data_IF_240435083617
#
_entry.id   IF_240435083617
#
_cell.length_a   1.000
_cell.length_b   1.000
_cell.length_c   1.000
_cell.angle_alpha   90.00
_cell.angle_beta   90.00
_cell.angle_gamma   90.00
#
_symmetry.space_group_name_H-M   'P 1'
#
loop_
_entity.id
_entity.type
_entity.pdbx_description
1 polymer ?
#
# COMPACT_ATOMS: atom_id res chain seq x y z
N UNK A 1 -30.56 -0.10 10.19
CA UNK A 1 -29.67 1.02 11.10
C UNK A 1 -28.31 0.63 10.74
N UNK A 2 -27.65 1.26 10.25
CA UNK A 2 -26.47 1.49 9.69
C UNK A 2 -25.66 2.00 10.19
N UNK A 3 -24.41 1.03 10.79
CA UNK A 3 -23.16 1.93 11.75
C UNK A 3 -22.25 2.32 11.13
N UNK A 4 -21.89 3.52 10.93
CA UNK A 4 -20.87 3.74 10.96
C UNK A 4 -19.56 4.62 11.87
N UNK A 5 -18.48 4.03 11.38
CA UNK A 5 -17.01 4.10 12.17
C UNK A 5 -16.61 5.18 12.00
N UNK A 6 -15.99 5.96 11.98
CA UNK A 6 -15.14 6.83 11.06
C UNK A 6 -14.04 7.15 12.18
N UNK A 7 -12.77 7.46 11.16
CA UNK A 7 -11.52 7.71 12.03
C UNK A 7 -10.91 8.80 10.89
N UNK A 8 -9.98 9.49 11.59
CA UNK A 8 -8.92 10.32 10.88
C UNK A 8 -7.32 9.49 10.56
N UNK A 9 -6.73 9.75 9.88
CA UNK A 9 -5.27 9.20 9.80
C UNK A 9 -4.71 9.05 8.60
N UNK A 10 -3.55 8.89 8.28
CA UNK A 10 -2.97 8.63 6.97
C UNK A 10 -2.80 6.76 6.40
N UNK A 11 -2.97 6.88 5.26
CA UNK A 11 -3.46 5.73 4.93
C UNK A 11 -2.46 5.01 3.81
N UNK A 12 -1.92 3.84 3.61
CA UNK A 12 -1.23 3.44 2.55
C UNK A 12 -1.41 2.02 1.83
N UNK A 13 -1.83 2.32 0.29
CA UNK A 13 -2.79 1.25 0.07
C UNK A 13 -1.34 0.31 -0.58
N UNK A 14 -1.78 -1.26 -0.63
CA UNK A 14 -0.83 -2.26 -1.06
C UNK A 14 -1.54 -2.96 -2.66
N UNK A 15 -0.96 -3.63 -2.98
CA UNK A 15 -1.27 -4.41 -4.30
C UNK A 15 -1.37 -5.47 -4.08
N UNK A 16 -0.90 -6.60 -3.51
CA UNK A 16 -1.22 -7.54 -2.61
C UNK A 16 -1.23 -8.15 -1.07
N UNK A 17 -2.02 -8.32 -0.70
CA UNK A 17 -1.85 -8.79 1.23
C UNK A 17 -2.56 -10.53 1.22
N UNK A 18 -2.17 -10.96 2.03
CA UNK A 18 -3.34 -11.84 2.89
C UNK A 18 -2.80 -11.55 4.55
N UNK A 19 -3.85 -12.66 4.88
CA UNK A 19 -3.87 -12.69 6.62
C UNK A 19 -4.94 -12.15 7.33
N UNK A 20 -5.23 -11.83 8.73
CA UNK A 20 -6.56 -11.18 8.85
C UNK A 20 -6.09 -9.64 9.49
N UNK A 21 -6.63 -9.27 10.10
CA UNK A 21 -6.35 -7.49 10.40
C UNK A 21 -5.81 -7.39 11.22
N UNK A 22 -4.31 -6.61 11.63
CA UNK A 22 -3.99 -6.54 13.08
C UNK A 22 -3.50 -5.21 13.20
N UNK A 23 -3.11 -4.93 14.76
CA UNK A 23 -2.33 -3.67 14.98
C UNK A 23 -0.76 -3.85 15.99
N UNK A 24 -0.34 -3.09 15.53
CA UNK A 24 0.85 -2.84 16.24
C UNK A 24 1.71 -1.85 15.93
N UNK A 25 2.73 -1.06 16.93
CA UNK A 25 4.24 -0.62 16.55
C UNK A 25 4.42 -0.69 15.28
N UNK A 26 5.12 0.27 14.22
CA UNK A 26 6.14 -0.01 13.33
C UNK A 26 6.98 -0.29 13.32
N UNK A 27 8.09 -1.25 12.93
CA UNK A 27 9.56 -1.35 12.78
C UNK A 27 9.51 -0.91 11.40
N UNK A 28 11.03 -0.38 11.20
CA UNK A 28 11.60 -0.57 9.46
C UNK A 28 13.07 -1.54 9.89
N UNK A 29 13.15 -2.91 9.20
CA UNK A 29 14.60 -3.62 9.38
C UNK A 29 15.29 -3.58 8.55
N UNK A 30 15.33 -3.15 7.32
CA UNK A 30 15.85 -2.63 5.97
C UNK A 30 16.81 -1.25 6.13
N UNK A 31 17.43 -1.07 5.54
CA UNK A 31 18.57 0.40 5.68
C UNK A 31 18.27 0.79 3.98
N UNK A 32 17.22 0.22 3.10
CA UNK A 32 16.41 1.18 1.78
C UNK A 32 15.45 0.39 1.43
N UNK A 33 14.83 1.27 1.14
CA UNK A 33 14.00 0.91 0.02
C UNK A 33 13.84 -0.20 -0.76
N UNK A 34 14.83 -0.53 -1.59
CA UNK A 34 15.14 -1.94 -2.25
C UNK A 34 16.29 -3.37 -1.38
N UNK A 35 16.61 -2.92 -0.43
CA UNK A 35 17.15 -3.80 0.44
C UNK A 35 17.09 -4.78 1.09
N UNK A 36 17.34 -6.57 0.46
CA UNK A 36 16.40 -7.39 0.99
C UNK A 36 16.90 -7.62 2.61
N UNK A 37 15.44 -8.21 3.25
CA UNK A 37 16.09 -8.16 4.68
C UNK A 37 16.74 -9.80 4.78
N UNK A 38 17.40 -8.82 5.56
CA UNK A 38 18.51 -10.55 6.09
C UNK A 38 17.79 -10.96 7.45
N UNK A 39 18.01 -12.39 6.71
CA UNK A 39 17.54 -13.66 7.95
C UNK A 39 18.09 -13.57 9.18
N UNK A 40 19.04 -12.94 9.81
CA UNK A 40 20.07 -13.03 10.65
C UNK A 40 19.98 -12.09 11.73
N UNK A 41 20.39 -11.64 13.30
CA UNK A 41 20.85 -10.50 13.14
C UNK A 41 19.18 -9.24 13.32
N UNK A 42 17.86 -10.16 13.75
CA UNK A 42 16.84 -9.22 13.43
C UNK A 42 16.99 -8.80 14.94
N UNK A 43 16.29 -7.51 15.39
CA UNK A 43 16.01 -7.25 16.87
C UNK A 43 15.27 -8.21 17.27
N UNK A 44 15.55 -8.02 18.99
CA UNK A 44 14.51 -9.62 19.77
C UNK A 44 13.20 -8.84 19.92
N UNK A 45 13.10 -7.62 20.37
CA UNK A 45 11.65 -7.06 20.33
C UNK A 45 10.84 -6.45 19.01
N UNK A 46 10.80 -7.85 18.57
CA UNK A 46 9.66 -7.87 17.68
C UNK A 46 8.53 -8.17 17.27
N UNK A 47 7.89 -8.82 18.54
CA UNK A 47 6.42 -9.30 19.09
C UNK A 47 5.62 -8.54 18.77
N UNK A 48 4.90 -8.82 17.59
CA UNK A 48 3.18 -7.61 17.84
C UNK A 48 3.85 -7.14 17.22
N UNK A 49 4.73 -6.72 16.35
CA UNK A 49 5.34 -5.68 15.56
C UNK A 49 4.76 -6.05 14.17
N UNK A 50 4.17 -4.28 13.77
CA UNK A 50 4.13 -4.44 12.13
C UNK A 50 5.85 -3.95 11.38
N UNK A 51 6.40 -5.30 10.55
CA UNK A 51 7.64 -4.79 10.30
C UNK A 51 7.92 -4.29 9.29
N UNK A 52 8.48 -3.63 8.55
CA UNK A 52 8.83 -3.17 6.96
C UNK A 52 9.72 -3.56 6.29
N UNK A 53 9.94 -4.12 5.62
CA UNK A 53 10.98 -4.50 4.43
C UNK A 53 11.00 -4.09 3.06
N UNK A 54 12.04 -3.52 2.98
CA UNK A 54 12.52 -2.52 1.42
C UNK A 54 12.11 -3.32 0.35
N UNK A 55 13.15 -4.37 0.07
CA UNK A 55 13.14 -5.13 -1.06
C UNK A 55 12.71 -6.69 -0.77
N UNK A 56 13.41 -7.94 -1.31
CA UNK A 56 12.79 -9.42 -1.24
C UNK A 56 13.06 -9.46 0.52
N UNK A 57 12.28 -10.11 0.73
CA UNK A 57 11.98 -11.27 1.86
C UNK A 57 12.25 -12.83 1.83
N UNK A 58 14.08 -13.59 1.84
CA UNK A 58 14.00 -14.79 1.59
C UNK A 58 13.05 -15.58 2.97
N UNK A 59 12.96 -17.00 1.97
CA UNK A 59 12.40 -17.87 2.80
C UNK A 59 12.52 -18.10 4.37
N UNK A 60 14.35 -17.81 4.56
CA UNK A 60 15.11 -17.89 5.81
C UNK A 60 14.32 -16.99 6.87
N UNK A 61 13.89 -15.62 6.38
CA UNK A 61 13.64 -14.51 6.61
C UNK A 61 12.44 -14.55 7.42
N UNK A 62 11.44 -14.95 6.36
CA UNK A 62 10.13 -15.20 6.08
C UNK A 62 9.80 -16.32 8.00
N UNK A 63 10.70 -17.21 8.07
CA UNK A 63 10.59 -17.94 9.03
C UNK A 63 11.60 -17.41 10.38
N UNK A 64 12.86 -16.63 10.21
CA UNK A 64 13.21 -15.94 11.71
C UNK A 64 12.45 -14.97 12.00
N UNK A 65 10.93 -14.14 11.18
CA UNK A 65 10.28 -13.14 11.27
C UNK A 65 8.73 -14.11 12.01
N UNK A 66 8.28 -15.02 11.74
CA UNK A 66 7.74 -16.18 12.31
C UNK A 66 7.92 -16.52 13.90
N UNK A 67 9.40 -16.98 14.13
CA UNK A 67 10.00 -17.12 15.57
C UNK A 67 9.99 -15.92 16.50
N UNK A 68 10.08 -14.67 15.65
CA UNK A 68 9.95 -13.62 16.69
C UNK A 68 8.95 -13.08 17.14
N UNK A 69 7.71 -13.56 16.00
CA UNK A 69 6.07 -13.74 16.62
C UNK A 69 6.20 -12.30 16.05
N UNK A 70 6.48 -11.56 14.92
CA UNK A 70 5.43 -10.50 14.47
C UNK A 70 4.11 -10.66 14.04
N UNK A 71 3.30 -9.15 14.30
CA UNK A 71 1.86 -9.22 13.88
C UNK A 71 1.77 -9.31 12.19
N UNK A 72 2.42 -8.75 11.19
CA UNK A 72 2.71 -8.31 9.92
C UNK A 72 4.12 -8.16 9.76
N UNK A 73 4.20 -8.45 8.01
CA UNK A 73 5.30 -7.74 7.48
C UNK A 73 4.59 -7.20 6.28
N UNK A 74 5.01 -5.90 6.14
CA UNK A 74 4.89 -5.27 4.79
C UNK A 74 6.26 -5.11 3.98
N UNK A 75 6.16 -5.02 2.55
CA UNK A 75 7.36 -5.54 1.42
C UNK A 75 6.96 -5.15 0.46
N UNK A 76 8.66 -4.51 -0.13
CA UNK A 76 8.46 -4.00 -1.34
C UNK A 76 7.29 -5.23 -2.44
N UNK A 77 7.67 -6.58 -2.61
CA UNK A 77 7.05 -7.18 -3.36
C UNK A 77 6.93 -8.69 -2.78
N UNK A 78 5.86 -9.45 -2.68
CA UNK A 78 5.70 -10.85 -2.32
C UNK A 78 6.59 -11.54 -3.71
N UNK A 79 7.11 -12.94 -3.05
CA UNK A 79 7.68 -13.87 -3.96
C UNK A 79 6.96 -15.23 -3.59
N UNK A 80 5.71 -15.68 -3.97
CA UNK A 80 5.02 -16.83 -3.79
C UNK A 80 6.57 -17.97 -3.22
N UNK A 81 6.82 -18.38 -3.87
CA UNK A 81 8.03 -19.07 -3.65
C UNK A 81 9.00 -19.30 -2.40
N UNK A 82 9.26 -17.93 -2.04
CA UNK A 82 10.09 -17.47 -1.69
C UNK A 82 9.04 -18.01 0.39
N UNK A 83 7.68 -17.61 0.30
CA UNK A 83 6.93 -17.96 1.02
C UNK A 83 6.63 -19.81 0.98
N UNK A 84 6.02 -19.87 -0.16
CA UNK A 84 5.97 -21.37 -0.19
C UNK A 84 6.77 -22.12 0.87
N UNK A 85 8.39 -21.94 0.60
CA UNK A 85 9.52 -22.86 0.96
C UNK A 85 10.13 -21.78 2.51
N UNK A 86 9.17 -21.29 3.03
CA UNK A 86 9.20 -20.88 4.44
C UNK A 86 8.41 -21.20 5.07
N UNK A 87 7.28 -22.07 4.87
CA UNK A 87 5.74 -22.58 5.17
C UNK A 87 5.68 -23.77 5.18
N UNK A 88 6.52 -24.39 3.69
CA UNK A 88 6.28 -25.69 3.78
C UNK A 88 4.85 -25.91 3.05
N UNK A 89 4.57 -25.59 1.66
CA UNK A 89 3.87 -25.10 1.33
C UNK A 89 3.75 -26.16 0.19
N UNK A 90 3.46 -27.43 -0.15
CA UNK A 90 3.49 -28.05 -1.39
C UNK A 90 3.19 -27.54 -2.57
N UNK A 91 4.42 -26.94 -3.54
CA UNK A 91 4.40 -26.52 -4.50
C UNK A 91 3.65 -27.67 -5.63
N UNK A 92 2.82 -28.74 -5.83
CA UNK A 92 2.62 -29.17 -6.34
C UNK A 92 0.90 -29.13 -6.78
N UNK A 93 0.56 -28.46 -6.43
CA UNK A 93 -0.51 -27.26 -6.97
C UNK A 93 -0.01 -26.14 -8.18
N UNK A 94 0.25 -26.54 -9.67
CA UNK A 94 0.96 -26.05 -10.76
C UNK A 94 0.16 -25.27 -10.73
N UNK A 95 -1.19 -24.52 -10.00
CA UNK A 95 -1.90 -23.80 -11.02
C UNK A 95 -2.21 -22.58 -10.02
N UNK A 96 -0.98 -21.82 -9.12
CA UNK A 96 -0.37 -20.93 -8.82
C UNK A 96 -1.07 -21.01 -7.05
N UNK A 97 -0.36 -20.75 -5.96
CA UNK A 97 -0.31 -20.53 -4.34
C UNK A 97 -1.44 -20.09 -4.62
N UNK A 98 -1.21 -18.52 -5.08
CA UNK A 98 -2.12 -16.81 -4.74
C UNK A 98 -3.66 -17.12 -6.18
N UNK A 99 -4.34 -17.27 -5.51
CA UNK A 99 -5.80 -17.65 -6.37
C UNK A 99 -7.13 -17.22 -5.19
N UNK A 100 -8.50 -16.75 -6.00
CA UNK A 100 -9.49 -16.58 -5.98
C UNK A 100 -9.75 -17.41 -4.80
N UNK A 101 -10.21 -16.96 -3.22
CA UNK A 101 -10.73 -17.86 -2.32
C UNK A 101 -12.42 -18.67 -2.28
N UNK A 102 -12.89 -19.10 -1.79
CA UNK A 102 -14.20 -20.05 -2.04
C UNK A 102 -14.93 -19.07 -1.02
N UNK A 103 -15.60 -18.28 -0.99
CA UNK A 103 -16.77 -17.58 -0.27
C UNK A 103 -16.65 -15.83 -0.31
N UNK A 104 -16.32 -15.25 0.56
CA UNK A 104 -15.78 -13.60 -0.14
C UNK A 104 -15.18 -13.59 -1.03
N UNK A 105 -14.58 -14.42 -2.14
CA UNK A 105 -13.80 -14.29 -3.02
C UNK A 105 -12.22 -12.99 -2.85
N UNK A 106 -11.96 -13.20 -1.48
CA UNK A 106 -10.48 -12.86 -1.24
C UNK A 106 -9.23 -13.56 -2.20
N UNK A 107 -8.60 -12.91 -2.27
CA UNK A 107 -7.29 -13.29 -3.30
C UNK A 107 -6.21 -13.75 -2.70
N UNK A 108 -5.91 -14.65 -2.32
CA UNK A 108 -4.40 -15.28 -1.33
C UNK A 108 -3.75 -16.45 -1.84
N UNK A 109 -3.27 -17.05 -0.49
CA UNK A 109 -2.96 -18.74 -0.54
C UNK A 109 -3.68 -19.24 0.11
N UNK A 110 -3.53 -20.73 -0.04
CA UNK A 110 -4.88 -21.61 0.66
C UNK A 110 -4.43 -21.90 1.77
N UNK A 111 -2.91 -21.78 2.16
CA UNK A 111 -2.40 -22.52 3.49
C UNK A 111 -2.12 -20.78 3.93
N UNK A 112 -2.52 -21.08 5.77
CA UNK A 112 -2.13 -19.86 6.43
C UNK A 112 -0.59 -19.62 6.74
N UNK A 113 -0.57 -18.05 7.03
CA UNK A 113 0.79 -17.63 7.41
C UNK A 113 0.77 -17.58 8.77
N UNK A 114 1.78 -17.17 9.36
CA UNK A 114 2.02 -17.21 11.32
C UNK A 114 1.23 -15.38 11.50
N UNK A 115 2.23 -14.73 10.59
CA UNK A 115 1.36 -13.69 10.43
C UNK A 115 0.71 -12.72 9.28
N UNK A 116 0.17 -11.47 8.67
CA UNK A 116 -0.36 -10.78 7.67
C UNK A 116 0.96 -10.03 7.23
N UNK A 117 0.47 -10.57 6.41
CA UNK A 117 1.45 -9.89 4.76
C UNK A 117 0.70 -9.23 3.72
N UNK A 118 1.33 -7.63 3.31
CA UNK A 118 1.11 -7.13 2.49
C UNK A 118 2.65 -6.58 1.63
N UNK A 119 2.24 -6.38 0.21
CA UNK A 119 3.18 -6.07 -0.84
C UNK A 119 2.97 -4.74 -1.35
N UNK A 120 3.72 -3.38 -1.54
CA UNK A 120 3.52 -2.50 -1.74
C UNK A 120 3.68 -2.08 -3.58
N UNK A 121 4.40 -3.10 -4.17
CA UNK A 121 4.51 -2.79 -5.92
C UNK A 121 4.09 -4.45 -5.87
N UNK A 122 3.58 -5.54 -5.62
CA UNK A 122 2.94 -6.82 -5.84
C UNK A 122 3.66 -7.71 -5.49
N UNK A 123 4.01 -8.64 -6.74
CA UNK A 123 4.67 -9.67 -6.53
C UNK A 123 5.92 -9.91 -7.53
N UNK A 124 7.07 -10.73 -7.23
CA UNK A 124 8.24 -10.42 -7.73
C UNK A 124 9.53 -10.51 -6.93
N UNK A 125 10.21 -9.22 -7.49
CA UNK A 125 11.59 -8.82 -6.51
C UNK A 125 11.89 -7.14 -6.66
N UNK A 126 10.88 -6.48 -6.77
CA UNK A 126 11.17 -4.79 -6.81
C UNK A 126 10.87 -4.89 -5.52
N UNK A 127 12.11 -3.44 -5.01
CA UNK A 127 11.97 -2.82 -3.67
C UNK A 127 10.81 -2.11 -3.80
N UNK A 128 10.55 -1.41 -2.45
CA UNK A 128 9.48 -0.27 -2.57
C UNK A 128 9.72 0.72 -3.02
N UNK A 129 9.09 1.62 -3.19
CA UNK A 129 9.34 2.86 -3.66
C UNK A 129 10.44 3.69 -3.00
N UNK A 130 11.00 4.27 -3.08
CA UNK A 130 11.92 4.96 -1.84
C UNK A 130 11.59 6.50 -1.37
N UNK A 131 10.18 7.40 -2.17
CA UNK A 131 9.36 8.02 -1.64
C UNK A 131 8.51 7.50 -0.35
N UNK A 132 7.65 6.08 -0.91
CA UNK A 132 7.08 5.29 0.34
C UNK A 132 7.78 4.47 1.47
N UNK A 133 8.90 4.64 1.18
CA UNK A 133 9.91 4.10 2.04
C UNK A 133 9.92 4.91 3.08
N UNK A 134 11.05 6.02 2.65
CA UNK A 134 10.58 7.49 3.45
C UNK A 134 9.16 7.39 4.00
N UNK A 135 8.26 7.56 3.22
CA UNK A 135 6.90 7.71 4.54
C UNK A 135 6.91 6.67 5.53
N UNK A 136 7.13 5.35 5.47
CA UNK A 136 6.94 3.99 6.43
C UNK A 136 8.13 4.76 7.93
N UNK A 137 9.37 5.31 7.06
CA UNK A 137 10.38 5.37 8.42
C UNK A 137 9.92 6.83 8.82
N UNK A 138 9.11 7.48 8.78
CA UNK A 138 8.50 8.87 9.59
C UNK A 138 7.45 8.13 10.62
N UNK A 139 6.77 6.97 9.93
CA UNK A 139 5.65 5.94 11.21
C UNK A 139 6.51 5.18 12.17
N UNK A 140 7.85 5.01 12.01
CA UNK A 140 8.35 4.48 13.20
C UNK A 140 8.33 4.49 14.52
N UNK A 141 8.16 3.17 14.99
CA UNK A 141 7.43 3.18 16.50
C UNK A 141 6.14 3.51 16.77
N UNK A 142 5.10 4.41 15.47
CA UNK A 142 3.93 4.24 15.96
C UNK A 142 3.12 3.48 15.76
N UNK A 143 2.14 3.43 16.12
CA UNK A 143 0.63 2.28 16.17
C UNK A 143 0.14 2.62 15.10
N UNK A 144 0.42 1.25 13.67
CA UNK A 144 -0.26 1.58 12.79
C UNK A 144 -1.55 -0.10 13.02
N UNK A 145 -2.51 0.00 12.25
CA UNK A 145 -3.37 -1.14 11.48
C UNK A 145 -3.17 -1.33 10.03
N UNK A 146 -3.27 -2.95 9.84
CA UNK A 146 -2.72 -3.31 8.62
C UNK A 146 -4.30 -3.81 8.50
N UNK A 147 -4.87 -3.94 7.47
CA UNK A 147 -5.81 -4.47 6.68
C UNK A 147 -5.70 -5.29 5.72
N UNK A 148 -5.30 -6.69 5.67
CA UNK A 148 -4.01 -7.15 4.61
C UNK A 148 -4.82 -7.70 3.37
N UNK A 149 -6.35 -7.66 3.45
CA UNK A 149 -7.42 -8.21 2.36
C UNK A 149 -7.45 -7.99 0.93
N UNK A 150 -6.70 -8.63 -0.37
CA UNK A 150 -7.10 -8.37 -0.91
C UNK A 150 -7.66 -8.97 -2.08
N UNK A 151 -8.95 -8.60 -2.71
CA UNK A 151 -10.17 -8.93 -3.04
C UNK A 151 -9.87 -8.81 -4.71
N UNK A 152 -10.88 -9.81 -5.84
CA UNK A 152 -10.39 -9.70 -6.76
C UNK A 152 -11.62 -9.68 -7.66
N UNK A 153 -12.98 -9.86 -6.63
CA UNK A 153 -13.93 -10.15 -7.40
C UNK A 153 -14.89 -9.16 -7.38
N UNK A 154 -15.46 -8.25 -8.62
CA UNK A 154 -16.35 -7.10 -8.05
C UNK A 154 -15.82 -6.33 -7.94
N UNK A 155 -15.71 -5.19 -7.33
CA UNK A 155 -14.77 -4.29 -6.67
C UNK A 155 -13.11 -4.24 -5.81
N UNK A 156 -12.39 -3.94 -7.07
CA UNK A 156 -10.75 -4.55 -6.52
C UNK A 156 -10.83 -3.93 -5.15
N UNK A 157 -10.21 -4.84 -4.00
CA UNK A 157 -10.09 -4.26 -2.42
C UNK A 157 -8.62 -4.19 -2.42
N UNK A 158 -8.06 -3.72 -1.92
CA UNK A 158 -6.80 -3.52 -1.93
C UNK A 158 -6.34 -3.58 -0.12
N UNK A 159 -5.01 -4.10 -0.08
CA UNK A 159 -4.87 -3.81 1.21
C UNK A 159 -4.75 -2.64 1.89
N UNK A 160 -4.36 -2.36 3.04
CA UNK A 160 -4.41 -0.76 4.08
C UNK A 160 -3.41 -1.35 4.95
N UNK A 161 -2.31 -0.41 4.64
CA UNK A 161 -1.89 -0.15 6.09
C UNK A 161 -1.88 1.75 6.67
N UNK A 162 -2.67 1.72 7.96
CA UNK A 162 -3.30 3.05 8.70
C UNK A 162 -2.71 3.32 9.76
N UNK A 163 -2.33 4.75 9.35
CA UNK A 163 -1.90 5.26 10.59
C UNK A 163 -3.21 6.22 11.21
N UNK A 164 -3.68 5.55 12.36
CA UNK A 164 -5.01 6.92 13.08
C UNK A 164 -4.02 7.89 13.65
N UNK A 165 -4.62 8.93 13.08
CA UNK A 165 -4.56 10.77 13.97
C UNK A 165 -5.17 10.67 15.15
N UNK A 166 -5.52 10.00 15.77
CA UNK A 166 -6.07 10.78 17.49
C UNK A 166 -6.48 11.80 17.67
N UNK A 167 -5.61 12.66 17.41
CA UNK A 167 -6.01 13.79 17.54
C UNK A 167 -6.88 14.70 16.33
N UNK A 168 -6.80 13.86 15.31
CA UNK A 168 -8.09 13.96 14.20
C UNK A 168 -9.16 13.98 14.80
N UNK A 169 -9.32 13.43 15.36
CA UNK A 169 -10.87 12.72 16.32
C UNK A 169 -11.52 13.58 16.92
N UNK A 170 -10.80 14.23 17.10
CA UNK A 170 -11.70 15.30 18.23
C UNK A 170 -11.81 17.13 17.57
N UNK A 171 -11.28 17.22 16.56
CA UNK A 171 -11.48 18.06 15.34
C UNK A 171 -12.67 17.87 14.45
N UNK A 172 -13.68 19.26 14.63
CA UNK A 172 -14.43 19.72 13.74
C UNK A 172 -14.23 19.71 12.43
N UNK A 173 -13.29 19.06 12.16
CA UNK A 173 -12.85 20.00 10.77
C UNK A 173 -13.05 18.66 10.07
N UNK A 174 -13.49 19.00 8.74
CA UNK A 174 -13.61 17.78 7.55
C UNK A 174 -11.83 17.42 7.60
N UNK A 175 -11.90 16.31 7.65
CA UNK A 175 -10.78 15.73 7.53
C UNK A 175 -10.17 16.01 5.69
N UNK A 176 -9.05 16.35 5.87
CA UNK A 176 -8.89 17.00 4.38
C UNK A 176 -8.31 15.84 3.53
N UNK A 177 -9.37 15.50 2.72
CA UNK A 177 -10.07 14.42 2.24
C UNK A 177 -8.85 14.07 0.87
N UNK A 178 -8.39 13.09 0.62
CA UNK A 178 -6.75 13.36 -0.21
C UNK A 178 -7.45 13.44 -1.49
N UNK A 179 -7.56 14.67 -1.84
CA UNK A 179 -8.48 14.83 -2.95
C UNK A 179 -7.37 14.93 -3.87
N UNK A 180 -8.06 14.58 -5.34
CA UNK A 180 -7.19 14.26 -6.68
C UNK A 180 -7.69 16.26 -7.52
N UNK A 181 -6.44 16.55 -6.98
CA UNK A 181 -6.45 18.34 -6.79
C UNK A 181 -5.30 18.54 -7.75
N UNK A 182 -4.80 19.59 -9.33
CA UNK A 182 -3.77 19.69 -9.43
C UNK A 182 -2.67 20.23 -8.56
N UNK A 183 -1.93 19.41 -8.88
CA UNK A 183 -0.42 19.56 -7.85
C UNK A 183 -0.45 18.55 -6.87
N UNK A 184 -1.35 17.34 -6.39
CA UNK A 184 -1.44 16.24 -5.52
C UNK A 184 -0.66 15.51 -6.37
N UNK A 185 0.18 15.06 -5.04
CA UNK A 185 1.67 14.04 -5.64
C UNK A 185 0.47 12.27 -5.31
N UNK A 186 0.69 11.59 -6.50
CA UNK A 186 -0.21 10.33 -6.73
C UNK A 186 0.78 9.32 -6.95
N UNK A 187 0.68 7.98 -6.61
CA UNK A 187 1.09 6.93 -6.70
C UNK A 187 -0.04 5.97 -7.83
N UNK A 188 0.42 5.43 -8.42
CA UNK A 188 -0.30 4.51 -9.54
C UNK A 188 -0.23 3.20 -9.41
N UNK A 189 -1.21 2.39 -9.35
CA UNK A 189 -1.60 1.25 -9.13
C UNK A 189 -2.23 0.27 -10.03
N UNK A 190 -1.91 0.88 -11.45
CA UNK A 190 -2.14 -0.05 -12.35
C UNK A 190 -1.04 -0.95 -12.79
N UNK A 191 -1.32 -2.04 -13.24
CA UNK A 191 -0.14 -2.98 -13.75
C UNK A 191 0.75 -2.74 -14.68
N UNK A 192 0.47 -1.75 -15.62
CA UNK A 192 1.31 -0.84 -16.86
C UNK A 192 2.46 -0.42 -16.02
N UNK A 193 1.95 0.69 -14.70
CA UNK A 193 2.85 1.90 -14.47
C UNK A 193 2.31 1.50 -12.87
N UNK A 194 2.56 0.25 -12.13
CA UNK A 194 2.73 -0.30 -10.63
C UNK A 194 4.00 0.83 -10.11
N UNK A 195 3.37 1.16 -8.97
CA UNK A 195 4.74 1.86 -8.19
C UNK A 195 5.05 3.47 -8.61
N UNK A 196 4.22 3.49 -9.47
CA UNK A 196 5.23 5.14 -10.32
C UNK A 196 4.45 6.31 -9.49
N UNK A 197 5.29 6.99 -9.05
CA UNK A 197 4.60 8.10 -8.70
C UNK A 197 4.23 9.81 -9.80
N UNK A 198 3.22 10.54 -9.48
CA UNK A 198 3.22 11.25 -10.72
C UNK A 198 2.17 12.54 -9.78
N UNK A 199 2.11 13.44 -10.65
CA UNK A 199 1.61 14.96 -10.53
C UNK A 199 0.40 15.18 -11.20
N UNK A 200 -0.86 15.11 -10.39
CA UNK A 200 -1.89 15.55 -10.87
C UNK A 200 -2.00 16.55 -11.36
N UNK A 201 -2.39 16.82 -12.77
CA UNK A 201 -2.45 18.16 -13.72
C UNK A 201 -3.49 18.57 -13.87
N UNK A 202 -4.58 18.01 -13.83
CA UNK A 202 -6.11 18.50 -13.74
C UNK A 202 -7.15 17.34 -12.50
N UNK A 203 -8.69 18.48 -12.69
CA UNK A 203 -9.49 17.30 -12.52
C UNK A 203 -9.98 16.28 -13.05
N UNK A 204 -10.13 15.22 -12.17
CA UNK A 204 -11.21 14.25 -12.70
C UNK A 204 -12.20 14.49 -14.06
N UNK A 205 -12.07 13.62 -14.69
CA UNK A 205 -12.73 14.02 -16.26
C UNK A 205 -13.25 11.86 -16.83
N UNK A 206 -14.33 12.33 -17.28
CA UNK A 206 -15.23 10.60 -18.25
C UNK A 206 -14.20 10.87 -19.21
N UNK A 207 -13.36 9.65 -19.24
CA UNK A 207 -12.46 9.13 -20.72
C UNK A 207 -12.68 8.05 -21.04
N UNK A 208 -12.98 7.40 -22.50
CA UNK A 208 -12.78 6.61 -22.85
C UNK A 208 -11.60 6.04 -23.42
N UNK A 209 -10.62 4.73 -22.61
CA UNK A 209 -9.70 4.60 -22.84
C UNK A 209 -9.46 3.45 -24.27
N UNK A 210 -8.44 3.04 -24.91
CA UNK A 210 -8.16 2.42 -25.95
C UNK A 210 -8.66 0.77 -25.48
N UNK A 211 -9.20 0.33 -24.66
CA UNK A 211 -9.95 -0.68 -24.35
C UNK A 211 -11.18 -0.46 -24.37
N UNK A 212 -11.72 0.19 -24.93
CA UNK A 212 -13.33 1.19 -24.85
C UNK A 212 -13.74 0.97 -24.01
N UNK A 213 -13.39 0.85 -22.46
CA UNK A 213 -14.02 0.89 -21.65
C UNK A 213 -13.75 2.92 -20.91
N UNK A 214 -15.50 3.25 -20.97
CA UNK A 214 -15.50 4.48 -20.47
C UNK A 214 -15.35 4.77 -18.82
N UNK A 215 -14.70 5.59 -17.99
CA UNK A 215 -14.38 5.26 -16.45
C UNK A 215 -13.44 6.59 -16.30
N UNK A 216 -14.18 7.30 -14.71
CA UNK A 216 -13.11 8.51 -14.84
C UNK A 216 -12.08 8.38 -14.93
N UNK A 217 -11.08 9.12 -15.22
CA UNK A 217 -9.90 9.43 -15.35
C UNK A 217 -9.62 11.21 -14.94
N UNK A 218 -7.89 10.95 -14.68
CA UNK A 218 -6.97 11.71 -14.47
C UNK A 218 -5.89 12.50 -14.83
N UNK A 219 -5.52 13.33 -15.72
CA UNK A 219 -4.32 13.60 -16.24
C UNK A 219 -2.69 14.06 -15.25
N UNK A 220 -2.45 12.90 -15.47
CA UNK A 220 -1.00 13.11 -14.40
C UNK A 220 0.35 13.26 -14.91
N UNK A 221 1.04 13.56 -14.19
CA UNK A 221 2.56 14.02 -15.14
C UNK A 221 4.11 12.84 -14.32
N UNK A 222 4.49 12.12 -14.78
CA UNK A 222 5.33 11.26 -14.71
C UNK A 222 6.62 11.82 -14.40
N UNK A 223 6.54 12.80 -14.50
CA UNK A 223 8.04 13.81 -14.58
C UNK A 223 8.41 13.57 -16.04
N UNK A 224 8.17 13.66 -16.69
CA UNK A 224 8.27 13.73 -18.32
C UNK A 224 7.58 15.25 -18.68
N UNK A 225 6.81 15.51 -17.86
CA UNK A 225 5.86 17.16 -18.54
C UNK A 225 5.30 16.42 -19.87
N UNK A 226 4.88 15.32 -20.10
CA UNK A 226 3.70 14.79 -20.57
C UNK A 226 2.45 14.47 -19.91
N UNK A 227 1.50 14.67 -20.77
CA UNK A 227 0.01 14.45 -19.97
C UNK A 227 -0.46 12.84 -20.05
N UNK A 228 -0.54 12.23 -19.03
CA UNK A 228 -0.45 11.01 -19.21
C UNK A 228 -2.10 10.67 -18.55
N UNK A 229 -3.44 10.09 -19.59
CA UNK A 229 -4.64 9.96 -18.49
C UNK A 229 -3.99 8.22 -17.64
N UNK A 230 -4.71 8.22 -16.72
CA UNK A 230 -4.69 7.43 -16.03
C UNK A 230 -6.18 7.14 -15.37
N UNK A 231 -6.63 6.16 -15.07
CA UNK A 231 -7.82 5.43 -14.54
C UNK A 231 -7.94 6.07 -12.63
N UNK A 232 -9.15 7.05 -12.44
CA UNK A 232 -9.20 7.36 -10.78
C UNK A 232 -8.90 6.37 -9.81
N UNK A 233 -9.84 5.01 -9.97
CA UNK A 233 -9.47 3.53 -9.44
C UNK A 233 -7.99 3.35 -9.48
N UNK A 234 -6.94 3.73 -10.41
CA UNK A 234 -5.83 3.57 -10.03
C UNK A 234 -4.94 4.14 -9.48
N UNK A 235 -5.21 5.59 -9.15
CA UNK A 235 -4.49 6.37 -8.02
C UNK A 235 -4.97 6.59 -6.78
N UNK A 236 -3.21 6.33 -6.41
CA UNK A 236 -3.35 6.77 -4.98
C UNK A 236 -2.94 7.87 -4.35
N UNK A 237 -3.57 8.86 -3.77
CA UNK A 237 -3.28 10.13 -3.04
C UNK A 237 -2.11 10.16 -1.87
N UNK A 238 -1.01 10.67 -2.19
CA UNK A 238 0.20 9.92 -1.16
C UNK A 238 0.26 12.14 -0.44
N UNK A 239 0.34 12.67 -1.25
CA UNK A 239 0.38 14.20 -0.64
C UNK A 239 -0.65 15.07 -1.37
N UNK A 240 -1.44 15.98 -0.21
CA UNK A 240 -2.22 17.01 -1.01
C UNK A 240 -0.87 18.02 -1.38
N UNK A 241 -1.68 18.59 -2.22
CA UNK A 241 -1.09 20.14 -2.93
C UNK A 241 -1.42 21.38 -1.62
N UNK A 242 -0.80 21.94 -0.70
CA UNK A 242 -1.06 22.83 -0.24
C UNK A 242 -2.25 23.83 -0.64
N UNK A 243 -3.04 24.36 0.16
CA UNK A 243 -4.74 24.91 -0.44
C UNK A 243 -3.61 26.06 -1.64
N UNK A 244 -3.88 26.34 -2.59
CA UNK A 244 -3.27 27.77 -2.97
C UNK A 244 -3.65 28.83 -2.23
N UNK A 245 -2.81 29.47 -1.83
CA UNK A 245 -2.99 31.00 -0.51
C UNK A 245 -3.75 31.59 -2.05
N UNK A 246 -5.38 32.27 -1.44
CA UNK A 246 -5.80 33.23 -2.64
C UNK A 246 -4.78 34.15 -2.88
N UNK A 247 -5.01 34.41 -4.24
CA UNK A 247 -4.05 35.50 -4.77
C UNK A 247 -4.99 36.67 -5.08
N UNK A 248 -4.15 37.72 -3.67
CA UNK A 248 -4.36 38.84 -3.17
C UNK A 248 -4.21 39.76 -4.60
N UNK A 249 -5.75 39.77 -5.34
CA UNK A 249 -5.94 40.62 -6.70
C UNK A 249 -4.98 41.74 -6.25
N UNK A 250 -3.78 42.35 -6.66
CA UNK A 250 -3.34 43.91 -6.66
C UNK A 250 -3.91 45.16 -7.08
N UNK A 251 -4.74 45.06 -6.36
CA UNK A 251 -5.67 46.80 -6.97
C UNK A 251 -4.56 47.52 -7.41
N UNK A 252 -4.92 47.59 -8.94
CA UNK A 252 -4.47 49.14 -9.44
C UNK A 252 -4.42 50.27 -9.18
N UNK A 253 -3.70 51.46 -8.08
CA UNK A 253 -3.45 51.91 -7.76
C UNK A 253 -3.28 53.41 -8.79
#
# INVERSE_FOLDING_TARGET
SELTIRTVGSRISGIVGHGEPTTGPLRVLTPAADSALAAQGLPTDLAGAIVVAGGTVPAAAYRALAAAGIAALVTGSLSPREIGAAFDWDGEDRISTWRPLAGDRRFGPRAKTPYAVMATEGFGTRGMSPELFATLLGWVGQTVTLLPATGVTGTLMRPELILVDESGLDSDSEPDQATLTPGAIVRLTDQARLGQWATVLDRPYRHRFPSGVLTDAIDVDLGSGERTPVRVVNVEVLLVAPPRAPAFASDPS
#
